data_IF_144125419162
#
_entry.id   IF_144125419162
#
_cell.length_a   1.000
_cell.length_b   1.000
_cell.length_c   1.000
_cell.angle_alpha   90.00
_cell.angle_beta   90.00
_cell.angle_gamma   90.00
#
_symmetry.space_group_name_H-M   'P 1'
#
loop_
_entity.id
_entity.type
_entity.pdbx_description
1 polymer ?
#
# COMPACT_ATOMS: atom_id res chain seq x y z
N UNK A 1 5.89 -2.81 2.92
CA UNK A 1 5.56 -1.65 1.57
C UNK A 1 4.37 -1.38 2.46
N UNK A 2 3.57 -0.29 2.26
CA UNK A 2 1.78 -0.40 2.40
C UNK A 2 0.87 -0.46 1.36
N UNK A 3 0.09 -1.11 1.33
CA UNK A 3 -0.61 -1.30 0.27
C UNK A 3 -2.14 -0.29 -0.10
N UNK A 4 -2.07 0.63 -0.47
CA UNK A 4 -3.25 1.69 -0.74
C UNK A 4 -4.36 1.07 -1.63
N UNK A 5 -4.41 0.24 -2.53
CA UNK A 5 -5.38 -0.04 -3.30
C UNK A 5 -6.44 -1.02 -2.37
N UNK A 6 -5.77 -2.18 -1.73
CA UNK A 6 -6.08 -3.11 -0.57
C UNK A 6 -7.06 -2.42 0.13
N UNK A 7 -5.91 -1.20 0.81
CA UNK A 7 -7.02 -0.08 2.42
C UNK A 7 -7.76 0.52 1.62
N UNK A 8 -7.79 1.08 0.13
CA UNK A 8 -8.96 1.85 -0.35
C UNK A 8 -10.21 0.57 -0.67
N UNK A 9 -10.10 -0.57 -0.78
CA UNK A 9 -11.30 -1.50 -0.94
C UNK A 9 -11.45 -1.64 0.26
N UNK A 10 -10.81 -1.91 1.43
CA UNK A 10 -11.31 -2.62 2.86
C UNK A 10 -11.98 -1.18 3.59
N UNK A 11 -11.98 -0.05 3.14
CA UNK A 11 -12.61 1.15 3.40
C UNK A 11 -13.92 1.35 2.94
N UNK A 12 -14.39 1.02 1.36
CA UNK A 12 -15.32 0.87 0.53
C UNK A 12 -16.07 -0.50 1.21
N UNK A 13 -15.75 -1.48 1.10
CA UNK A 13 -16.27 -2.90 1.42
C UNK A 13 -16.94 -2.58 3.23
N UNK A 14 -16.33 -1.93 3.98
CA UNK A 14 -16.45 -1.87 5.83
C UNK A 14 -17.24 -0.93 6.11
N UNK A 15 -17.21 0.20 4.92
CA UNK A 15 -17.51 1.83 5.14
C UNK A 15 -16.66 2.44 6.29
N UNK A 16 -15.71 1.73 6.11
CA UNK A 16 -14.24 2.50 7.21
C UNK A 16 -14.99 4.06 6.97
N UNK A 17 -15.04 4.83 8.11
CA UNK A 17 -14.77 6.04 8.23
C UNK A 17 -13.53 6.80 8.82
N UNK A 18 -12.90 6.04 9.40
CA UNK A 18 -11.51 6.07 9.56
C UNK A 18 -10.32 5.14 10.20
N UNK A 19 -9.27 5.86 9.81
CA UNK A 19 -7.98 4.93 9.85
C UNK A 19 -7.01 5.57 10.81
N UNK A 20 -6.69 3.85 11.19
CA UNK A 20 -5.37 4.07 12.66
C UNK A 20 -4.49 3.06 12.16
N UNK A 21 -3.40 3.74 11.63
CA UNK A 21 -2.04 3.55 11.31
C UNK A 21 -1.30 2.70 12.25
N UNK A 22 -0.86 1.76 12.49
CA UNK A 22 -0.15 1.07 13.73
C UNK A 22 1.19 0.69 12.98
N UNK A 23 2.41 0.49 13.83
CA UNK A 23 3.54 0.49 13.36
C UNK A 23 3.99 1.50 12.43
N UNK A 24 3.95 2.95 12.51
CA UNK A 24 4.89 3.32 12.18
C UNK A 24 6.64 3.61 12.31
N UNK A 25 6.93 3.05 13.66
CA UNK A 25 8.08 3.05 14.06
C UNK A 25 8.93 2.14 13.18
N UNK A 26 8.71 0.94 12.82
CA UNK A 26 9.30 0.14 12.32
C UNK A 26 9.56 0.59 10.58
N UNK A 27 9.52 1.43 10.41
CA UNK A 27 9.62 2.30 9.11
C UNK A 27 11.00 3.04 9.19
N UNK A 28 11.55 3.78 10.53
CA UNK A 28 12.25 4.39 10.61
C UNK A 28 13.46 3.83 10.13
N UNK A 29 14.34 4.48 9.72
CA UNK A 29 15.95 4.32 9.27
C UNK A 29 15.39 4.03 7.85
N UNK A 30 14.87 3.76 7.53
CA UNK A 30 14.56 3.59 5.67
C UNK A 30 14.50 5.68 4.78
N UNK A 31 15.71 5.16 4.10
CA UNK A 31 15.77 6.54 3.03
C UNK A 31 14.64 6.77 2.33
N UNK A 32 13.89 5.46 1.63
CA UNK A 32 12.54 5.88 1.16
C UNK A 32 11.58 4.58 0.97
N UNK A 33 10.54 5.20 1.50
CA UNK A 33 9.26 4.03 1.95
C UNK A 33 8.40 4.35 0.55
N UNK A 34 8.45 2.81 0.32
CA UNK A 34 7.60 1.89 -0.35
C UNK A 34 6.09 2.50 -0.59
N UNK A 35 5.60 2.54 -1.16
CA UNK A 35 3.89 2.57 -0.79
C UNK A 35 3.10 1.98 -2.39
N UNK A 36 2.53 1.33 -2.50
CA UNK A 36 1.86 0.23 -3.47
C UNK A 36 0.70 1.25 -3.37
N UNK A 37 0.54 1.81 -5.29
CA UNK A 37 -0.40 2.56 -5.60
C UNK A 37 -1.27 2.26 -6.00
N UNK A 38 -0.84 1.51 -6.87
CA UNK A 38 -1.91 0.69 -8.31
C UNK A 38 -0.91 -0.98 -8.51
N UNK A 39 -1.84 -1.57 -9.34
CA UNK A 39 -0.75 -3.04 -9.56
C UNK A 39 -0.66 -2.98 -11.10
N UNK A 40 0.04 -3.50 -11.70
CA UNK A 40 0.15 -3.56 -13.58
C UNK A 40 0.34 -5.12 -13.26
N UNK A 41 -1.18 -5.46 -14.19
CA UNK A 41 -1.42 -7.06 -14.64
C UNK A 41 -1.62 -6.76 -16.09
N UNK A 42 -0.86 -7.83 -17.08
CA UNK A 42 -0.70 -8.18 -18.22
C UNK A 42 -0.50 -6.94 -19.10
N UNK A 43 0.65 -6.34 -18.29
CA UNK A 43 0.93 -4.63 -19.12
C UNK A 43 -0.35 -3.37 -18.61
N UNK A 44 -1.41 -3.72 -18.12
CA UNK A 44 -2.07 -3.04 -18.12
C UNK A 44 -2.30 -2.60 -16.22
N UNK A 45 -2.19 -0.90 -16.21
CA UNK A 45 -2.33 -0.34 -14.82
C UNK A 45 -3.96 -0.65 -14.51
N UNK A 46 -3.75 -1.20 -13.11
CA UNK A 46 -5.10 -1.50 -12.45
C UNK A 46 -4.84 -0.88 -11.16
N UNK A 47 -5.99 0.03 -10.69
CA UNK A 47 -6.09 0.78 -9.72
C UNK A 47 -6.78 -0.21 -8.43
N UNK A 48 -7.71 -0.51 -8.79
CA UNK A 48 -8.61 -2.07 -8.23
C UNK A 48 -7.51 -2.72 -7.75
N UNK A 49 -7.93 -3.73 -6.39
CA UNK A 49 -7.70 -4.58 -6.16
C UNK A 49 -7.92 -6.33 -7.22
N UNK A 50 -7.25 -6.60 -7.84
CA UNK A 50 -7.66 -8.08 -9.02
C UNK A 50 -8.20 -8.56 -8.29
N UNK A 51 -9.71 -8.97 -9.17
CA UNK A 51 -10.40 -9.76 -8.70
C UNK A 51 -10.74 -11.28 -8.60
N UNK A 52 -9.48 -11.66 -9.49
CA UNK A 52 -9.07 -13.08 -9.78
C UNK A 52 -8.11 -13.63 -9.59
N UNK A 53 -8.49 -14.68 -8.65
CA UNK A 53 -6.53 -15.39 -8.01
C UNK A 53 -5.28 -15.24 -9.31
N UNK A 54 -5.59 -15.57 -10.38
CA UNK A 54 -4.74 -15.94 -11.24
C UNK A 54 -4.29 -13.98 -11.38
N UNK A 55 -5.29 -13.39 -11.89
CA UNK A 55 -5.06 -11.75 -11.88
C UNK A 55 -4.06 -11.22 -11.12
N UNK A 56 -4.20 -11.75 -9.50
CA UNK A 56 -3.69 -11.34 -8.28
C UNK A 56 -2.21 -12.08 -8.48
N UNK A 57 -2.34 -13.46 -8.73
CA UNK A 57 -1.18 -14.12 -8.73
C UNK A 57 0.32 -13.29 -10.37
N UNK A 58 -0.18 -12.73 -10.98
CA UNK A 58 0.59 -11.52 -12.03
C UNK A 58 0.29 -10.33 -11.83
N UNK A 59 -0.08 -9.84 -10.62
CA UNK A 59 0.04 -8.34 -10.20
C UNK A 59 1.32 -8.09 -10.07
N UNK A 60 1.73 -7.14 -10.56
CA UNK A 60 2.80 -6.62 -9.83
C UNK A 60 3.04 -5.17 -9.23
N UNK A 61 3.68 -4.99 -8.23
CA UNK A 61 3.18 -3.70 -7.09
C UNK A 61 3.72 -2.49 -8.18
N UNK A 62 3.15 -1.56 -8.44
CA UNK A 62 3.82 -0.27 -8.73
C UNK A 62 3.57 0.66 -7.49
N UNK A 63 4.96 0.97 -7.06
CA UNK A 63 5.55 1.68 -6.15
C UNK A 63 5.77 3.16 -6.68
N UNK A 64 4.93 4.01 -5.62
CA UNK A 64 5.75 5.61 -5.37
C UNK A 64 6.64 5.63 -3.65
N UNK A 65 7.96 6.28 -3.75
CA UNK A 65 8.66 5.88 -3.26
C UNK A 65 8.28 7.74 -2.23
N UNK A 66 8.07 7.96 -0.94
CA UNK A 66 7.83 8.42 -0.12
C UNK A 66 9.77 8.73 0.66
N UNK A 67 9.88 9.95 0.88
CA UNK A 67 10.85 10.43 2.14
C UNK A 67 10.57 9.58 3.09
N UNK A 68 11.66 8.75 3.55
CA UNK A 68 11.38 7.89 4.85
C UNK A 68 12.14 9.43 6.16
N UNK A 69 12.34 8.73 7.35
CA UNK A 69 12.86 9.58 8.45
C UNK A 69 13.76 8.49 9.63
N UNK A 70 14.52 9.58 10.00
CA UNK A 70 15.34 8.73 11.12
C UNK A 70 15.43 8.82 12.41
N UNK A 71 14.04 9.65 12.84
CA UNK A 71 13.52 10.66 14.39
C UNK A 71 13.40 9.09 14.81
N UNK A 72 13.20 9.02 16.44
CA UNK A 72 12.49 8.22 17.10
C UNK A 72 10.97 8.45 17.32
N UNK A 73 9.45 7.75 17.09
CA UNK A 73 8.25 8.21 17.02
C UNK A 73 7.76 7.52 18.05
N UNK A 74 8.69 5.95 18.29
CA UNK A 74 8.00 5.16 19.10
C UNK A 74 6.87 5.33 20.08
N UNK A 75 6.73 6.89 20.84
CA UNK A 75 6.08 7.10 21.67
C UNK A 75 4.36 7.53 21.35
#
# INVERSE_FOLDING_TARGET
WYDAPIARYSARINGVTDFVLTKLDVLTGLEKIPVCVAYEVDGQRVEEVPWSQSDFHHATPIYEYFPGWHEDISG
#
